data_IF_854056048961
#
_entry.id   IF_854056048961
#
_cell.length_a   1.000
_cell.length_b   1.000
_cell.length_c   1.000
_cell.angle_alpha   90.00
_cell.angle_beta   90.00
_cell.angle_gamma   90.00
#
_symmetry.space_group_name_H-M   'P 1'
#
loop_
_entity.id
_entity.type
_entity.pdbx_description
1 polymer ?
#
# COMPACT_ATOMS: atom_id res chain seq x y z
N UNK A 1 -19.75 -4.62 -9.00
CA UNK A 1 -18.40 -4.09 -9.01
C UNK A 1 -17.06 -3.95 -8.97
N UNK A 2 -16.63 -3.67 -10.11
CA UNK A 2 -15.00 -3.98 -11.05
C UNK A 2 -14.11 -4.28 -10.02
N UNK A 3 -12.92 -5.07 -10.62
CA UNK A 3 -11.81 -5.08 -10.06
C UNK A 3 -11.23 -3.90 -9.92
N UNK A 4 -10.04 -3.76 -9.46
CA UNK A 4 -9.41 -2.67 -8.86
C UNK A 4 -7.93 -3.25 -9.82
N UNK A 5 -7.75 -4.81 -9.75
CA UNK A 5 -6.47 -4.58 -10.60
C UNK A 5 -6.92 -6.16 -11.14
N UNK A 6 -6.25 -6.24 -12.44
CA UNK A 6 -6.50 -7.88 -12.95
C UNK A 6 -5.09 -8.07 -13.47
N UNK A 7 -5.05 -9.21 -14.10
CA UNK A 7 -4.09 -9.84 -14.63
C UNK A 7 -4.63 -10.23 -16.14
N UNK A 8 -4.40 -10.11 -17.36
CA UNK A 8 -4.87 -10.74 -18.64
C UNK A 8 -3.21 -10.92 -19.07
N UNK A 9 -3.60 -11.69 -20.05
CA UNK A 9 -3.05 -12.82 -21.25
C UNK A 9 -2.85 -12.48 -22.89
N UNK A 10 -1.98 -12.03 -23.11
CA UNK A 10 -2.42 -11.63 -24.33
C UNK A 10 -1.14 -12.52 -25.75
N UNK A 11 -1.39 -12.18 -26.87
CA UNK A 11 0.04 -12.21 -27.45
C UNK A 11 1.35 -11.64 -27.53
N UNK A 12 1.31 -10.70 -26.72
CA UNK A 12 2.58 -10.36 -26.49
C UNK A 12 3.11 -10.34 -24.73
N UNK A 13 2.03 -11.04 -23.86
CA UNK A 13 2.39 -12.32 -22.75
C UNK A 13 1.57 -11.37 -21.30
N UNK A 14 1.86 -11.46 -20.36
CA UNK A 14 1.01 -11.20 -18.99
C UNK A 14 1.34 -9.91 -19.26
N UNK A 15 -0.06 -9.12 -18.62
CA UNK A 15 0.20 -7.63 -18.26
C UNK A 15 -0.91 -7.02 -16.97
N UNK A 16 -0.70 -6.35 -16.26
CA UNK A 16 -1.52 -6.28 -15.01
C UNK A 16 -2.11 -4.73 -15.90
N UNK A 17 -3.72 -5.05 -15.48
CA UNK A 17 -4.36 -4.25 -15.82
C UNK A 17 -4.79 -3.25 -14.50
N UNK A 18 -4.66 -1.89 -14.74
CA UNK A 18 -5.56 -1.31 -13.56
C UNK A 18 -6.89 -0.31 -14.62
N UNK A 19 -7.76 -0.90 -13.41
CA UNK A 19 -9.22 -0.25 -13.41
C UNK A 19 -9.55 1.29 -13.08
N UNK A 20 -8.46 1.77 -12.94
CA UNK A 20 -8.46 3.10 -12.02
C UNK A 20 -9.22 3.03 -10.86
N UNK A 21 -9.92 2.43 -10.22
CA UNK A 21 -10.41 1.82 -8.94
C UNK A 21 -9.98 3.13 -7.73
N UNK A 22 -8.55 3.26 -7.58
CA UNK A 22 -8.37 3.83 -6.32
C UNK A 22 -8.41 5.71 -6.75
N UNK A 23 -8.44 5.58 -8.17
CA UNK A 23 -8.39 7.41 -8.78
C UNK A 23 -9.44 7.53 -8.28
N UNK A 24 -11.07 7.03 -8.89
CA UNK A 24 -12.50 6.69 -8.08
C UNK A 24 -12.70 7.69 -6.94
N UNK A 25 -11.75 5.85 -6.16
CA UNK A 25 -12.00 6.15 -4.28
C UNK A 25 -11.65 7.77 -4.11
N UNK A 26 -10.28 8.52 -4.60
CA UNK A 26 -9.89 9.30 -4.28
C UNK A 26 -10.57 10.46 -4.50
N UNK A 27 -11.25 10.57 -5.75
CA UNK A 27 -11.95 11.70 -6.53
C UNK A 27 -13.20 11.65 -5.69
N UNK A 28 -13.78 10.75 -5.54
CA UNK A 28 -14.88 10.87 -4.22
C UNK A 28 -14.88 11.22 -3.08
N UNK A 29 -13.50 11.14 -2.35
CA UNK A 29 -13.54 11.51 -1.08
C UNK A 29 -13.78 12.89 -0.76
N UNK A 30 -14.34 13.31 0.45
CA UNK A 30 -14.75 14.58 0.76
C UNK A 30 -13.73 15.48 0.68
N UNK A 31 -12.12 15.11 1.22
CA UNK A 31 -11.21 15.43 1.76
C UNK A 31 -9.59 14.89 1.45
N UNK A 32 -9.23 14.64 0.13
CA UNK A 32 -8.20 14.00 0.14
C UNK A 32 -6.84 14.58 0.08
N UNK A 33 -6.96 15.84 0.41
CA UNK A 33 -5.83 16.16 0.53
C UNK A 33 -5.29 16.30 2.08
N UNK A 34 -6.20 15.84 2.61
CA UNK A 34 -6.32 16.01 4.20
C UNK A 34 -6.31 14.89 4.97
N UNK A 35 -6.95 13.76 4.25
CA UNK A 35 -7.21 12.60 4.91
C UNK A 35 -6.16 11.41 4.44
N UNK A 36 -5.66 10.57 5.51
CA UNK A 36 -4.35 9.99 5.36
C UNK A 36 -4.87 8.70 5.66
N UNK A 37 -5.33 8.08 4.65
CA UNK A 37 -6.02 6.26 4.19
C UNK A 37 -4.55 5.25 5.05
N UNK A 38 -5.62 4.16 5.41
CA UNK A 38 -4.78 3.21 6.36
C UNK A 38 -5.26 1.80 4.93
N UNK A 39 -4.23 1.62 3.81
CA UNK A 39 -4.74 0.52 2.94
C UNK A 39 -4.83 -0.94 3.82
N UNK A 40 -5.31 -1.34 3.85
CA UNK A 40 -5.43 -3.18 4.60
C UNK A 40 -5.95 -4.70 3.51
N UNK A 41 -5.08 -4.90 3.56
CA UNK A 41 -4.94 -6.49 2.36
C UNK A 41 -5.57 -7.79 2.81
N UNK A 42 -7.04 -8.19 2.61
CA UNK A 42 -7.15 -9.31 3.03
C UNK A 42 -6.60 -10.40 2.06
N UNK A 43 -5.76 -11.60 1.98
CA UNK A 43 -5.75 -12.54 0.95
C UNK A 43 -6.19 -13.67 1.76
N UNK A 44 -6.12 -14.82 1.01
CA UNK A 44 -6.74 -15.64 1.69
C UNK A 44 -7.68 -16.76 1.05
N UNK A 45 -8.18 -17.69 1.71
CA UNK A 45 -9.29 -18.88 1.41
C UNK A 45 -10.72 -17.97 1.85
N UNK A 46 -11.58 -18.35 1.25
CA UNK A 46 -13.33 -18.28 1.44
C UNK A 46 -14.08 -17.47 2.75
N UNK A 47 -12.93 -18.20 4.02
CA UNK A 47 -13.10 -17.51 5.29
C UNK A 47 -12.99 -16.20 5.39
N UNK A 48 -12.27 -15.63 4.23
CA UNK A 48 -12.29 -14.07 4.26
C UNK A 48 -13.00 -13.53 4.15
N UNK A 49 -14.56 -13.83 3.18
CA UNK A 49 -15.52 -13.31 2.84
C UNK A 49 -16.56 -13.14 3.99
N UNK A 50 -16.40 -14.11 5.03
CA UNK A 50 -17.92 -13.47 6.32
C UNK A 50 -16.82 -12.51 6.87
N UNK A 51 -15.29 -12.70 7.30
CA UNK A 51 -14.88 -11.78 8.03
C UNK A 51 -14.67 -10.27 7.35
N UNK A 52 -14.63 -10.02 6.47
CA UNK A 52 -15.22 -8.56 5.52
C UNK A 52 -16.51 -8.16 5.43
N UNK A 53 -17.00 -9.10 5.78
CA UNK A 53 -19.01 -8.65 5.90
C UNK A 53 -18.96 -8.31 7.12
N UNK A 54 -18.53 -8.95 8.22
CA UNK A 54 -18.25 -8.46 9.68
C UNK A 54 -17.77 -7.27 10.27
N UNK A 55 -16.57 -7.44 9.18
CA UNK A 55 -16.01 -5.97 9.92
C UNK A 55 -16.49 -4.92 9.00
N UNK A 56 -17.04 -4.61 7.56
CA UNK A 56 -17.38 -3.40 6.80
C UNK A 56 -19.03 -3.97 6.42
N UNK A 57 -19.83 -4.15 7.42
CA UNK A 57 -21.33 -4.71 7.06
C UNK A 57 -22.40 -3.77 6.25
N UNK A 58 -21.48 -2.76 5.87
CA UNK A 58 -22.14 -1.39 5.38
C UNK A 58 -21.60 -1.19 3.67
N UNK A 59 -20.46 -2.31 3.30
CA UNK A 59 -19.66 -2.14 2.01
C UNK A 59 -20.56 -3.20 1.07
N UNK A 60 -21.49 -3.57 1.37
CA UNK A 60 -22.04 -4.27 0.43
C UNK A 60 -21.26 -5.81 0.13
N UNK A 61 -20.79 -6.31 0.63
CA UNK A 61 -19.36 -7.06 0.26
C UNK A 61 -20.43 -8.85 -0.08
N UNK A 62 -20.57 -8.29 -1.60
CA UNK A 62 -20.92 -9.35 -2.33
C UNK A 62 -20.44 -9.94 -2.98
N UNK A 63 -20.86 -11.36 -3.46
CA UNK A 63 -19.79 -12.27 -3.97
C UNK A 63 -20.29 -11.81 -5.72
N UNK A 64 -20.73 -10.41 -5.99
CA UNK A 64 -21.07 -10.76 -7.71
C UNK A 64 -19.76 -9.90 -8.15
N UNK A 65 -19.22 -11.13 -8.88
CA UNK A 65 -18.23 -10.68 -9.99
C UNK A 65 -16.81 -11.28 -9.68
N UNK A 66 -15.86 -11.47 -10.44
CA UNK A 66 -14.52 -12.01 -10.29
C UNK A 66 -13.36 -10.92 -9.63
N UNK A 67 -12.99 -11.41 -8.52
CA UNK A 67 -12.15 -9.93 -7.96
C UNK A 67 -10.99 -9.50 -8.56
N UNK A 68 -11.05 -10.23 -9.71
CA UNK A 68 -9.47 -9.98 -10.86
C UNK A 68 -8.57 -10.76 -10.04
N UNK A 69 -7.52 -10.14 -10.03
CA UNK A 69 -6.25 -10.27 -9.13
C UNK A 69 -6.36 -9.54 -7.71
N UNK A 70 -7.07 -8.17 -7.57
CA UNK A 70 -7.61 -7.61 -6.62
C UNK A 70 -8.64 -6.63 -6.64
N UNK A 71 -9.61 -6.77 -5.54
CA UNK A 71 -10.83 -5.32 -5.30
C UNK A 71 -10.39 -4.42 -4.44
N UNK A 72 -10.70 -3.52 -4.77
CA UNK A 72 -10.51 -2.39 -3.47
C UNK A 72 -11.76 -1.62 -3.32
N UNK A 73 -11.82 -1.07 -1.98
CA UNK A 73 -13.11 -0.39 -1.07
C UNK A 73 -12.61 1.00 -0.58
N UNK A 74 -13.33 1.61 -0.31
CA UNK A 74 -13.64 2.31 1.06
C UNK A 74 -14.06 2.38 1.84
N UNK A 75 -13.93 1.75 3.14
CA UNK A 75 -14.98 1.93 4.07
C UNK A 75 -15.88 2.71 4.53
N UNK A 76 -17.05 2.63 4.33
CA UNK A 76 -18.05 3.07 4.43
C UNK A 76 -18.11 3.98 5.63
N UNK A 77 -17.90 3.15 6.87
CA UNK A 77 -17.89 3.89 8.51
C UNK A 77 -16.39 5.04 8.58
N UNK A 78 -15.38 4.93 7.75
CA UNK A 78 -14.37 5.97 7.90
C UNK A 78 -14.09 6.77 6.93
N UNK A 79 -15.15 6.49 6.07
CA UNK A 79 -14.65 7.32 4.73
C UNK A 79 -14.98 9.28 4.83
N UNK A 80 -15.22 9.67 5.99
CA UNK A 80 -15.12 11.06 6.20
C UNK A 80 -14.35 11.05 7.50
N UNK A 81 -13.99 10.47 8.25
CA UNK A 81 -13.06 10.31 9.13
C UNK A 81 -11.12 10.51 8.55
N UNK A 82 -10.68 11.47 9.59
CA UNK A 82 -9.42 11.62 8.69
C UNK A 82 -8.40 10.67 8.47
N UNK A 83 -8.76 9.19 8.90
CA UNK A 83 -8.17 8.38 8.90
C UNK A 83 -8.76 7.51 8.21
N UNK A 84 -9.47 7.69 7.20
CA UNK A 84 -10.15 6.21 6.29
C UNK A 84 -9.74 4.70 5.99
N UNK A 85 -10.18 3.84 6.24
CA UNK A 85 -9.84 2.53 5.68
C UNK A 85 -9.75 2.31 4.67
N UNK A 86 -8.98 2.17 3.57
CA UNK A 86 -9.34 1.15 2.26
C UNK A 86 -8.73 -0.04 2.40
N UNK A 87 -9.70 -1.22 2.34
CA UNK A 87 -9.61 -2.50 2.42
C UNK A 87 -9.21 -3.08 0.69
N UNK A 88 -8.64 -3.96 0.61
CA UNK A 88 -8.58 -4.96 -0.73
C UNK A 88 -8.53 -6.07 -0.42
N UNK A 89 -9.37 -6.60 -1.33
CA UNK A 89 -9.47 -8.03 -0.85
C UNK A 89 -8.87 -9.20 -2.21
N UNK A 90 -8.44 -9.98 -2.39
CA UNK A 90 -8.03 -11.34 -3.03
C UNK A 90 -7.80 -12.81 -2.47
N UNK A 91 -8.76 -13.75 -3.48
CA UNK A 91 -8.08 -15.58 -3.28
C UNK A 91 -6.77 -15.94 -3.52
N UNK A 92 -6.32 -16.33 -2.46
CA UNK A 92 -4.71 -16.61 -2.82
C UNK A 92 -4.62 -17.89 -4.11
N UNK A 93 -5.43 -18.48 -4.03
CA UNK A 93 -5.69 -19.66 -5.38
C UNK A 93 -6.56 -19.20 -5.96
N UNK A 94 -7.80 -18.16 -6.33
CA UNK A 94 -8.85 -17.87 -7.22
C UNK A 94 -8.21 -17.92 -8.51
N UNK A 95 -8.41 -18.81 -9.53
CA UNK A 95 -8.14 -19.24 -11.18
C UNK A 95 -8.40 -18.08 -11.84
N UNK A 96 -7.38 -17.21 -12.38
CA UNK A 96 -7.40 -16.98 -13.21
C UNK A 96 -7.61 -17.45 -14.68
N UNK A 97 -7.82 -18.45 -14.80
CA UNK A 97 -8.43 -19.14 -16.20
C UNK A 97 -9.47 -19.48 -16.06
N UNK A 98 -9.80 -19.33 -17.43
CA UNK A 98 -11.40 -18.85 -17.85
C UNK A 98 -12.16 -18.09 -17.81
N UNK A 99 -11.23 -16.38 -18.45
CA UNK A 99 -11.53 -15.62 -18.59
C UNK A 99 -11.39 -15.73 -20.33
N UNK A 100 -12.74 -16.45 -20.80
CA UNK A 100 -13.21 -16.75 -22.34
C UNK A 100 -13.20 -15.47 -22.74
N UNK A 101 -12.70 -15.53 -24.24
CA UNK A 101 -12.20 -14.57 -25.23
C UNK A 101 -13.21 -12.96 -25.13
N UNK A 102 -13.99 -12.53 -24.11
CA UNK A 102 -14.36 -11.79 -24.30
C UNK A 102 -13.66 -10.34 -23.96
N UNK A 103 -12.51 -9.76 -24.91
CA UNK A 103 -12.80 -8.50 -24.62
C UNK A 103 -12.91 -8.18 -23.54
N UNK A 104 -11.94 -7.70 -22.42
CA UNK A 104 -12.39 -6.34 -21.93
C UNK A 104 -12.06 -5.43 -22.86
N UNK A 105 -12.94 -4.97 -23.19
CA UNK A 105 -13.77 -3.90 -24.17
C UNK A 105 -12.61 -2.62 -23.27
N UNK A 106 -11.81 -2.27 -23.97
CA UNK A 106 -10.46 -1.09 -23.66
C UNK A 106 -11.52 0.02 -23.22
N UNK A 107 -12.09 0.34 -21.90
CA UNK A 107 -12.75 1.05 -21.28
C UNK A 107 -11.37 2.32 -21.63
N UNK A 108 -11.24 3.44 -22.19
CA UNK A 108 -10.75 3.89 -22.44
C UNK A 108 -9.97 5.26 -21.16
N UNK A 109 -9.94 4.32 -19.96
CA UNK A 109 -9.40 4.40 -18.89
C UNK A 109 -8.42 3.31 -18.05
N UNK A 110 -8.76 2.49 -18.59
CA UNK A 110 -7.72 1.01 -18.15
C UNK A 110 -6.13 1.58 -18.24
N UNK A 111 -5.86 1.70 -17.79
CA UNK A 111 -4.02 1.38 -17.93
C UNK A 111 -3.14 0.07 -17.66
N UNK A 112 -2.29 -0.07 -18.59
CA UNK A 112 -1.86 -1.30 -18.92
C UNK A 112 -0.46 -1.64 -18.87
N UNK A 113 -0.25 -2.73 -17.89
CA UNK A 113 1.20 -2.49 -17.32
C UNK A 113 1.86 -3.66 -17.82
N UNK A 114 3.03 -4.19 -18.60
CA UNK A 114 3.75 -5.05 -19.04
C UNK A 114 4.38 -5.59 -18.09
N UNK A 115 4.28 -7.00 -17.64
CA UNK A 115 4.95 -8.18 -16.89
C UNK A 115 6.13 -8.48 -17.58
N UNK A 116 7.10 -8.86 -16.66
CA UNK A 116 8.39 -9.52 -17.02
C UNK A 116 8.00 -11.01 -17.71
N UNK A 117 8.33 -11.40 -18.87
CA UNK A 117 8.87 -12.90 -18.97
C UNK A 117 9.31 -13.64 -18.01
N UNK A 118 8.10 -14.08 -17.08
CA UNK A 118 8.57 -15.66 -15.70
C UNK A 118 8.93 -16.93 -16.53
N UNK A 119 10.35 -17.00 -16.92
CA UNK A 119 10.37 -17.96 -17.22
C UNK A 119 10.55 -19.23 -16.32
N UNK A 120 9.43 -19.99 -16.85
CA UNK A 120 9.33 -21.63 -16.05
C UNK A 120 7.96 -21.36 -14.60
N UNK A 121 7.36 -19.78 -14.10
CA UNK A 121 6.39 -19.27 -13.80
C UNK A 121 5.39 -19.90 -13.84
N UNK A 122 4.56 -20.28 -12.90
CA UNK A 122 2.62 -20.45 -12.63
C UNK A 122 2.49 -19.25 -12.94
N UNK A 123 1.47 -19.05 -13.00
CA UNK A 123 0.12 -18.17 -13.11
C UNK A 123 -0.09 -17.44 -11.75
N UNK A 124 0.38 -18.77 -10.87
CA UNK A 124 0.43 -18.13 -9.09
C UNK A 124 2.09 -17.29 -8.77
N UNK A 125 3.30 -17.66 -9.51
CA UNK A 125 4.52 -16.68 -9.24
C UNK A 125 4.10 -15.30 -9.99
N UNK A 126 3.35 -15.09 -10.35
CA UNK A 126 2.79 -13.94 -11.47
C UNK A 126 2.25 -13.18 -10.41
N UNK A 127 1.70 -13.79 -9.67
CA UNK A 127 0.50 -13.13 -8.78
C UNK A 127 1.24 -12.41 -7.63
N UNK A 128 1.87 -13.35 -7.11
CA UNK A 128 3.28 -13.31 -6.21
C UNK A 128 3.74 -11.96 -6.25
N UNK A 129 4.34 -11.75 -7.50
CA UNK A 129 5.49 -10.93 -8.22
C UNK A 129 4.80 -9.68 -7.90
N UNK A 130 3.46 -9.61 -8.24
CA UNK A 130 2.35 -8.13 -8.47
C UNK A 130 1.78 -8.00 -7.25
N UNK A 131 1.68 -8.91 -6.16
CA UNK A 131 1.21 -8.22 -4.54
C UNK A 131 2.47 -7.89 -4.02
N UNK A 132 4.18 -8.44 -4.14
CA UNK A 132 4.80 -8.22 -3.50
C UNK A 132 5.30 -6.80 -4.33
N UNK A 133 5.27 -6.12 -5.29
CA UNK A 133 5.89 -5.32 -5.88
C UNK A 133 5.04 -3.78 -5.99
N UNK A 134 4.14 -4.46 -6.18
CA UNK A 134 2.76 -3.84 -6.45
C UNK A 134 1.81 -3.01 -4.95
N UNK A 135 1.25 -4.11 -4.14
CA UNK A 135 0.45 -3.70 -3.15
C UNK A 135 1.74 -3.77 -1.87
N UNK A 136 2.09 -4.80 -1.88
CA UNK A 136 2.53 -4.50 -0.25
C UNK A 136 3.40 -3.00 0.36
N UNK A 137 4.18 -2.55 -0.59
CA UNK A 137 4.70 -1.53 -0.25
C UNK A 137 3.52 -0.27 0.40
N UNK A 138 2.37 -0.54 -0.60
CA UNK A 138 1.45 0.76 0.46
C UNK A 138 0.51 0.41 1.31
N UNK A 139 0.40 -1.11 1.60
CA UNK A 139 -0.28 -2.13 2.32
C UNK A 139 0.48 -1.64 4.34
N UNK A 140 -0.76 -1.37 4.77
CA UNK A 140 -0.51 -0.65 6.40
C UNK A 140 -0.56 -2.20 6.99
N UNK A 141 -1.91 -3.03 6.75
CA UNK A 141 -2.13 -4.33 7.14
C UNK A 141 -2.47 -5.08 6.36
N UNK A 142 -1.63 -6.59 6.47
CA UNK A 142 -1.92 -7.65 5.52
C UNK A 142 -2.27 -8.44 6.34
N UNK A 143 -3.66 -9.19 6.43
CA UNK A 143 -4.37 -10.37 6.83
C UNK A 143 -4.65 -11.38 5.73
N UNK A 144 -4.05 -12.40 6.50
CA UNK A 144 -3.92 -13.88 6.04
C UNK A 144 -4.69 -14.90 6.41
N UNK A 145 -5.32 -15.66 5.81
CA UNK A 145 -6.51 -16.31 6.06
C UNK A 145 -6.08 -17.77 5.25
N UNK A 146 -5.47 -18.41 6.28
CA UNK A 146 -4.55 -19.75 6.23
C UNK A 146 -5.22 -20.82 6.90
N UNK A 147 -5.84 -21.57 6.07
CA UNK A 147 -6.46 -22.82 6.67
C UNK A 147 -6.01 -23.93 6.32
N UNK A 148 -4.69 -24.10 7.35
CA UNK A 148 -4.06 -25.90 6.37
C UNK A 148 -2.58 -25.48 5.68
N UNK A 149 -1.97 -26.71 6.14
CA UNK A 149 -0.20 -26.51 5.86
C UNK A 149 -0.35 -26.15 4.72
N UNK A 150 -0.54 -25.89 3.54
CA UNK A 150 -0.76 -25.43 2.05
C UNK A 150 -0.81 -24.13 1.92
N UNK A 151 -1.74 -23.39 2.84
CA UNK A 151 -2.26 -22.28 2.50
C UNK A 151 -1.08 -21.07 3.59
N UNK A 152 -0.56 -22.13 4.63
CA UNK A 152 0.78 -21.67 5.70
C UNK A 152 1.49 -21.54 4.69
N UNK A 153 2.41 -22.83 4.40
CA UNK A 153 3.61 -22.68 2.85
C UNK A 153 3.41 -21.63 1.72
N UNK A 154 1.82 -21.43 1.45
CA UNK A 154 2.04 -20.39 0.36
C UNK A 154 1.99 -19.12 0.99
N UNK A 155 1.52 -18.30 2.21
CA UNK A 155 1.50 -17.43 2.33
C UNK A 155 2.93 -17.31 2.96
N UNK A 156 4.05 -18.00 3.31
CA UNK A 156 5.72 -17.87 3.86
C UNK A 156 6.10 -17.79 2.65
N UNK A 157 5.65 -18.63 1.58
CA UNK A 157 6.65 -18.16 0.19
C UNK A 157 6.15 -16.99 -0.73
N UNK A 158 5.41 -16.26 -0.30
CA UNK A 158 4.49 -15.17 -0.10
C UNK A 158 5.92 -13.65 0.51
N UNK A 159 5.54 -14.10 1.84
CA UNK A 159 6.64 -13.19 2.50
C UNK A 159 8.14 -13.71 2.71
N UNK A 160 8.64 -14.73 2.15
CA UNK A 160 10.13 -14.85 2.45
C UNK A 160 10.79 -13.86 1.41
N UNK A 161 9.88 -13.85 0.74
CA UNK A 161 10.94 -12.87 -0.49
C UNK A 161 10.71 -11.42 0.04
N UNK A 162 11.97 -10.66 0.14
CA UNK A 162 11.81 -9.15 0.86
C UNK A 162 10.72 -8.65 -0.33
N UNK A 163 9.85 -7.87 0.25
CA UNK A 163 8.89 -6.79 -0.01
C UNK A 163 9.93 -5.73 -0.54
N UNK A 164 9.19 -4.72 -1.47
CA UNK A 164 9.79 -4.03 -2.44
C UNK A 164 9.74 -2.40 -0.78
N UNK A 165 10.80 -2.28 -0.84
CA UNK A 165 11.53 -0.98 -0.09
C UNK A 165 10.63 0.81 -0.44
N UNK A 166 10.39 1.17 0.31
CA UNK A 166 9.84 2.22 0.60
C UNK A 166 11.27 2.97 0.77
N UNK A 167 11.14 4.16 -0.03
CA UNK A 167 12.11 5.50 0.71
C UNK A 167 11.56 6.33 0.64
N UNK A 168 11.96 7.50 1.51
CA UNK A 168 12.10 8.99 1.39
C UNK A 168 13.70 9.03 1.68
N UNK A 169 14.32 9.60 0.93
CA UNK A 169 15.96 9.58 0.40
C UNK A 169 16.63 8.47 0.64
N UNK A 170 18.38 8.66 1.43
CA UNK A 170 19.22 7.71 1.69
C UNK A 170 19.04 6.80 2.33
N UNK A 171 18.37 6.27 3.53
CA UNK A 171 17.44 5.53 4.03
C UNK A 171 16.44 4.84 3.90
N UNK A 172 16.91 3.29 3.64
CA UNK A 172 16.22 2.01 3.46
C UNK A 172 15.08 2.24 4.93
N UNK A 173 14.00 2.34 4.70
CA UNK A 173 12.68 2.67 5.52
C UNK A 173 11.68 1.38 5.41
N UNK A 174 11.46 0.25 6.59
CA UNK A 174 10.76 -0.75 6.78
C UNK A 174 9.29 0.27 6.13
N UNK A 175 8.46 -0.43 5.33
CA UNK A 175 7.31 -0.13 5.25
C UNK A 175 5.97 0.37 5.96
N UNK A 176 6.46 -0.53 7.20
CA UNK A 176 5.83 -0.51 8.45
C UNK A 176 4.53 -1.51 8.22
N UNK A 177 4.26 -2.52 7.37
CA UNK A 177 3.16 -3.38 7.16
C UNK A 177 3.30 -4.53 8.22
N UNK A 178 2.06 -4.50 8.66
CA UNK A 178 2.27 -5.23 9.44
C UNK A 178 1.33 -6.56 9.09
N UNK A 179 1.42 -7.98 9.80
CA UNK A 179 1.28 -9.22 9.26
C UNK A 179 0.23 -9.86 9.79
N UNK A 180 -0.82 -10.18 9.52
CA UNK A 180 -1.90 -10.73 10.46
C UNK A 180 -2.71 -12.34 10.12
N UNK A 181 -1.92 -13.27 10.94
CA UNK A 181 -2.71 -14.61 9.91
C UNK A 181 -3.71 -14.93 11.05
N UNK A 182 -5.33 -15.26 10.03
CA UNK A 182 -5.61 -15.71 11.15
C UNK A 182 -6.19 -17.09 10.33
N UNK A 183 -6.24 -17.99 11.10
CA UNK A 183 -6.89 -19.37 11.66
C UNK A 183 -8.04 -19.54 11.96
N UNK A 184 -9.22 -19.80 11.18
CA UNK A 184 -10.40 -19.89 11.49
C UNK A 184 -11.30 -21.67 11.30
N UNK A 185 -10.79 -22.35 10.53
CA UNK A 185 -10.73 -24.07 10.33
C UNK A 185 -10.77 -24.65 11.49
N UNK A 186 -11.48 -25.22 12.51
CA UNK A 186 -11.19 -25.94 13.39
C UNK A 186 -10.79 -27.75 12.92
N UNK A 187 -11.29 -28.03 11.55
CA UNK A 187 -10.74 -29.12 11.14
C UNK A 187 -9.57 -28.69 10.16
N UNK A 188 -8.63 -27.59 10.10
CA UNK A 188 -7.83 -27.62 9.66
C UNK A 188 -6.11 -28.08 9.91
N UNK A 189 -5.62 -29.07 9.29
CA UNK A 189 -3.92 -29.68 9.55
C UNK A 189 -3.53 -29.44 8.94
N UNK A 190 -2.01 -28.99 10.56
CA UNK A 190 -1.35 -28.53 9.98
C UNK A 190 0.30 -29.96 10.87
N UNK A 191 1.01 -29.41 9.17
CA UNK A 191 2.23 -30.74 9.81
C UNK A 191 3.22 -29.68 10.60
N UNK A 192 3.16 -28.72 11.46
CA UNK A 192 4.01 -28.05 12.26
C UNK A 192 3.11 -26.82 12.60
N UNK A 193 3.35 -27.05 14.17
CA UNK A 193 2.60 -25.51 14.85
C UNK A 193 3.07 -24.86 13.83
N UNK A 194 1.80 -23.78 13.71
CA UNK A 194 1.99 -22.44 13.09
C UNK A 194 2.75 -21.32 13.39
N UNK A 195 2.94 -21.64 14.96
CA UNK A 195 4.13 -20.68 15.40
C UNK A 195 4.89 -21.27 15.37
N UNK A 196 5.64 -22.37 15.39
CA UNK A 196 6.80 -23.19 15.33
C UNK A 196 7.64 -22.94 12.99
N UNK A 197 6.38 -22.89 12.65
CA UNK A 197 6.29 -22.29 11.01
C UNK A 197 6.68 -21.07 10.46
N UNK A 198 5.94 -20.43 11.31
CA UNK A 198 6.48 -19.33 11.47
C UNK A 198 7.40 -18.32 12.04
N UNK A 199 8.00 -18.53 13.19
CA UNK A 199 8.81 -18.08 13.97
C UNK A 199 10.67 -18.57 13.68
N UNK A 200 10.25 -19.86 12.83
CA UNK A 200 11.78 -20.39 12.26
C UNK A 200 11.79 -20.16 10.56
N UNK A 201 11.10 -19.32 10.05
CA UNK A 201 11.08 -19.09 8.53
C UNK A 201 11.13 -17.31 8.31
N UNK A 202 10.88 -16.47 9.56
CA UNK A 202 11.16 -15.30 9.60
C UNK A 202 12.33 -14.83 10.43
N UNK A 203 12.88 -14.24 9.35
CA UNK A 203 14.65 -13.61 9.99
C UNK A 203 14.12 -12.94 11.57
N UNK A 204 15.03 -12.83 12.46
CA UNK A 204 15.36 -12.08 13.85
C UNK A 204 14.51 -10.69 13.26
N UNK A 205 13.98 -10.06 14.49
CA UNK A 205 12.94 -8.79 14.31
C UNK A 205 13.51 -7.42 14.62
N UNK A 206 15.20 -8.10 13.99
CA UNK A 206 15.63 -6.76 14.19
C UNK A 206 16.60 -6.53 12.39
N UNK A 207 15.91 -7.14 11.47
CA UNK A 207 17.11 -7.35 10.30
C UNK A 207 16.02 -7.46 9.17
N UNK A 208 14.88 -7.71 8.72
CA UNK A 208 13.94 -6.93 8.16
C UNK A 208 12.13 -7.77 8.34
N UNK A 209 11.45 -6.35 8.42
CA UNK A 209 9.75 -6.93 8.90
C UNK A 209 8.87 -6.66 7.88
N UNK A 210 7.82 -6.98 7.98
CA UNK A 210 6.81 -7.04 8.30
C UNK A 210 6.61 -7.93 9.78
N UNK A 211 5.91 -7.03 10.81
CA UNK A 211 6.16 -7.65 12.11
C UNK A 211 4.80 -8.43 12.33
N UNK A 212 4.82 -9.78 11.97
CA UNK A 212 4.03 -10.47 12.22
C UNK A 212 3.17 -11.48 13.61
N UNK A 213 1.38 -11.63 13.51
CA UNK A 213 1.05 -11.87 14.47
C UNK A 213 0.13 -13.17 14.25
N UNK A 214 0.21 -14.24 15.25
CA UNK A 214 -1.06 -14.70 14.88
C UNK A 214 -2.20 -14.68 15.46
N UNK A 215 -3.74 -14.93 15.18
CA UNK A 215 -5.13 -14.63 15.33
C UNK A 215 -5.36 -15.90 15.09
N UNK A 216 -5.48 -16.85 16.46
CA UNK A 216 -6.66 -18.25 16.23
C UNK A 216 -7.74 -18.15 16.58
N UNK A 217 -8.61 -18.31 15.58
CA UNK A 217 -10.36 -17.85 15.76
C UNK A 217 -11.55 -19.64 15.31
N UNK A 218 -10.27 -20.41 15.82
CA UNK A 218 -11.27 -22.05 14.94
C UNK A 218 -11.69 -22.46 16.22
N UNK A 219 -11.57 -21.71 17.78
CA UNK A 219 -12.69 -21.80 18.76
C UNK A 219 -14.08 -21.37 18.61
N UNK A 220 -13.75 -20.54 18.02
CA UNK A 220 -15.38 -19.37 17.55
C UNK A 220 -16.00 -19.56 16.49
N UNK A 221 -15.91 -21.09 15.79
CA UNK A 221 -16.85 -21.58 15.06
C UNK A 221 -17.86 -21.44 14.73
N UNK A 222 -18.57 -21.87 16.13
CA UNK A 222 -19.95 -22.07 16.30
C UNK A 222 -21.14 -20.79 16.85
N UNK A 223 -19.82 -19.61 16.84
CA UNK A 223 -20.40 -18.14 16.68
C UNK A 223 -20.88 -17.26 15.81
N UNK A 224 -21.91 -16.66 15.99
CA UNK A 224 -22.10 -15.61 15.31
C UNK A 224 -20.65 -14.97 14.49
N UNK A 225 -21.02 -14.92 12.75
CA UNK A 225 -19.60 -13.89 12.20
C UNK A 225 -19.62 -12.54 12.70
N UNK A 226 -20.42 -11.85 13.56
CA UNK A 226 -19.87 -10.82 13.98
C UNK A 226 -18.97 -11.22 15.76
N UNK A 227 -19.64 -11.89 16.33
CA UNK A 227 -18.92 -12.46 17.27
C UNK A 227 -17.02 -12.81 17.15
N UNK A 228 -17.27 -14.31 16.24
CA UNK A 228 -16.27 -15.17 15.84
C UNK A 228 -15.45 -13.76 15.21
N UNK A 229 -15.73 -13.00 14.42
CA UNK A 229 -14.38 -11.90 14.10
C UNK A 229 -13.95 -10.62 14.78
N UNK A 230 -15.15 -10.31 16.21
CA UNK A 230 -14.62 -9.22 16.60
C UNK A 230 -12.99 -9.09 17.20
N UNK A 231 -12.48 -10.40 17.68
CA UNK A 231 -11.09 -10.31 18.22
C UNK A 231 -9.95 -9.73 16.44
N UNK A 232 -10.77 -10.37 15.46
CA UNK A 232 -10.09 -9.84 14.46
C UNK A 232 -10.53 -8.34 13.92
N UNK A 233 -11.27 -8.08 14.52
CA UNK A 233 -11.46 -6.66 14.60
C UNK A 233 -10.67 -5.48 15.33
N UNK A 234 -10.43 -5.90 16.62
CA UNK A 234 -9.68 -5.11 17.48
C UNK A 234 -8.62 -5.38 17.06
N UNK A 235 -7.20 -6.20 16.58
CA UNK A 235 -6.22 -6.27 16.38
C UNK A 235 -5.91 -5.55 14.95
N UNK A 236 -6.97 -5.90 14.15
CA UNK A 236 -6.85 -5.09 12.82
C UNK A 236 -6.54 -3.35 13.00
N UNK A 237 -7.56 -2.98 14.16
CA UNK A 237 -7.46 -1.96 14.11
C UNK A 237 -6.47 -1.37 15.09
N UNK A 238 -5.95 -2.29 16.13
CA UNK A 238 -4.32 -1.78 16.61
C UNK A 238 -3.03 -1.62 15.71
N UNK A 239 -3.10 -2.72 15.01
CA UNK A 239 -2.05 -2.65 13.95
C UNK A 239 -2.42 -1.70 12.78
N UNK A 240 -3.55 -1.45 12.61
CA UNK A 240 -3.57 -0.03 11.50
C UNK A 240 -2.73 1.00 12.75
N UNK A 241 -3.49 1.02 13.83
CA UNK A 241 -2.87 2.20 14.48
C UNK A 241 -1.12 2.23 14.61
N UNK A 242 -0.44 0.95 15.28
CA UNK A 242 1.38 1.07 15.13
C UNK A 242 1.69 1.21 14.01
N UNK A 243 0.93 0.73 12.81
CA UNK A 243 1.37 1.16 11.50
C UNK A 243 1.54 2.85 10.99
N UNK A 244 0.44 3.42 11.16
CA UNK A 244 0.42 4.39 11.37
C UNK A 244 1.62 5.34 12.10
N UNK A 245 1.24 5.03 13.00
CA UNK A 245 2.46 5.91 14.02
C UNK A 245 3.91 5.87 13.46
N UNK A 246 4.14 4.14 13.28
CA UNK A 246 5.64 4.49 12.52
C UNK A 246 5.66 5.27 11.16
N UNK A 247 4.60 5.05 10.22
CA UNK A 247 4.67 6.12 9.23
C UNK A 247 4.55 7.27 8.91
N UNK A 248 4.23 7.74 10.51
CA UNK A 248 3.95 9.23 10.34
C UNK A 248 5.46 9.57 10.76
N UNK A 249 6.70 9.01 11.95
CA UNK A 249 7.78 8.69 12.24
C UNK A 249 8.78 8.95 11.05
N UNK A 250 8.37 8.30 10.55
CA UNK A 250 9.38 8.05 9.05
C UNK A 250 8.53 9.09 7.89
N UNK A 251 8.13 9.83 8.00
CA UNK A 251 7.24 10.98 6.80
C UNK A 251 6.68 10.23 6.09
N UNK A 252 5.84 8.79 5.77
CA UNK A 252 5.51 7.93 5.21
C UNK A 252 4.21 7.93 5.31
N UNK A 253 3.73 9.33 6.27
CA UNK A 253 1.89 9.19 6.08
C UNK A 253 1.39 10.23 4.87
N UNK A 254 1.19 9.47 4.63
CA UNK A 254 0.80 9.96 3.02
C UNK A 254 -0.78 10.46 2.46
N UNK A 255 -1.23 11.56 2.36
CA UNK A 255 -2.62 11.78 2.18
C UNK A 255 -3.39 10.78 1.10
N UNK A 256 -4.47 10.82 0.88
CA UNK A 256 -5.46 9.82 -0.55
C UNK A 256 -4.68 10.60 -1.54
N UNK A 257 -4.31 11.99 -2.24
CA UNK A 257 -3.97 12.39 -3.46
C UNK A 257 -2.59 12.04 -3.41
N UNK A 258 -1.78 12.02 -2.71
CA UNK A 258 -0.38 11.50 -2.28
C UNK A 258 -0.16 9.62 -2.84
N UNK A 259 -0.88 9.01 -1.70
CA UNK A 259 -0.89 7.63 -2.24
C UNK A 259 -0.93 7.39 -3.00
N UNK A 260 -2.05 7.90 -3.66
CA UNK A 260 -2.57 7.87 -5.18
C UNK A 260 -2.02 7.53 -6.57
N UNK A 261 -1.20 9.10 -6.31
CA UNK A 261 -0.10 9.44 -6.72
C UNK A 261 1.34 8.91 -6.73
N UNK A 262 1.55 8.53 -5.90
CA UNK A 262 2.74 7.79 -5.68
C UNK A 262 2.59 6.07 -6.24
N UNK A 263 1.37 5.91 -6.18
CA UNK A 263 1.10 4.07 -6.35
C UNK A 263 1.12 3.84 -7.86
N UNK A 264 0.62 4.89 -8.45
CA UNK A 264 0.46 4.59 -10.24
C UNK A 264 1.81 5.22 -10.31
N UNK A 265 2.23 6.01 -10.17
CA UNK A 265 3.89 6.53 -10.43
C UNK A 265 4.60 5.00 -10.55
N UNK A 266 4.82 4.35 -9.12
CA UNK A 266 5.36 3.36 -9.35
C UNK A 266 4.98 2.03 -9.84
N UNK A 267 3.75 1.74 -10.74
CA UNK A 267 3.56 1.18 -11.32
C UNK A 267 4.21 1.60 -13.19
N UNK A 268 4.05 2.55 -13.12
CA UNK A 268 4.44 3.67 -14.61
C UNK A 268 5.88 3.14 -14.92
N UNK A 269 6.74 3.49 -13.84
CA UNK A 269 7.99 3.73 -13.56
C UNK A 269 8.77 2.14 -13.76
N UNK A 270 8.31 0.83 -13.88
CA UNK A 270 9.01 -0.11 -14.73
C UNK A 270 9.27 -0.93 -13.17
N UNK A 271 8.67 -0.78 -11.70
CA UNK A 271 8.78 -1.61 -10.72
C UNK A 271 8.69 -2.87 -10.92
N UNK A 272 7.76 -3.33 -11.46
CA UNK A 272 7.20 -4.31 -11.91
C UNK A 272 8.05 -5.48 -12.94
N UNK A 273 8.86 -4.52 -13.34
CA UNK A 273 9.95 -5.23 -14.62
C UNK A 273 11.59 -5.36 -13.52
N UNK A 274 11.65 -4.04 -12.52
CA UNK A 274 13.28 -3.96 -12.11
C UNK A 274 13.77 -4.75 -11.36
N UNK A 275 15.06 -5.47 -11.19
CA UNK A 275 15.51 -6.52 -10.87
C UNK A 275 15.15 -6.35 -8.65
N UNK A 276 15.98 -5.12 -8.73
CA UNK A 276 15.78 -4.63 -7.07
C UNK A 276 14.62 -3.22 -7.43
N UNK A 277 13.88 -3.96 -6.60
CA UNK A 277 12.24 -3.19 -6.91
C UNK A 277 12.84 -1.96 -5.58
N UNK A 278 12.66 -0.46 -5.51
CA UNK A 278 12.99 0.57 -4.52
C UNK A 278 12.39 1.66 -4.81
N UNK A 279 11.05 1.92 -4.36
CA UNK A 279 10.56 3.02 -4.38
C UNK A 279 10.88 4.17 -3.82
N UNK A 280 11.69 5.35 -4.52
CA UNK A 280 12.02 6.56 -3.87
C UNK A 280 10.89 7.78 -4.07
N UNK A 281 10.28 7.62 -2.81
CA UNK A 281 8.94 8.99 -2.89
C UNK A 281 9.73 9.99 -3.28
N UNK A 282 11.13 10.59 -3.29
CA UNK A 282 11.56 11.98 -2.88
C UNK A 282 11.69 12.18 -4.85
N UNK A 283 12.40 11.12 -5.55
CA UNK A 283 12.48 10.67 -6.84
C UNK A 283 11.25 11.27 -7.58
N UNK A 284 9.98 10.42 -7.02
CA UNK A 284 8.44 10.41 -7.76
C UNK A 284 8.35 11.46 -7.46
N UNK A 285 8.32 12.14 -6.39
CA UNK A 285 7.81 13.51 -5.50
C UNK A 285 8.24 14.65 -6.62
N UNK A 286 9.67 14.30 -7.15
CA UNK A 286 10.21 15.32 -7.73
C UNK A 286 10.89 15.37 -9.19
N UNK A 287 9.72 14.41 -9.42
CA UNK A 287 10.12 14.30 -11.60
C UNK A 287 9.37 15.58 -12.27
N UNK A 288 8.62 16.62 -11.40
CA UNK A 288 8.45 17.90 -12.52
C UNK A 288 9.46 18.97 -12.19
N UNK A 289 10.04 18.63 -10.46
CA UNK A 289 11.32 19.87 -10.41
C UNK A 289 11.93 19.02 -9.52
N UNK A 290 13.42 18.32 -10.66
CA UNK A 290 14.24 17.79 -10.31
C UNK A 290 15.65 18.46 -9.84
N UNK A 291 16.27 18.24 -9.09
CA UNK A 291 17.35 18.76 -8.54
C UNK A 291 18.15 19.12 -9.15
N UNK A 292 18.76 20.41 -9.92
CA UNK A 292 19.93 20.62 -10.39
C UNK A 292 20.85 19.73 -10.45
N UNK A 293 21.72 19.42 -11.29
CA UNK A 293 23.00 18.55 -10.73
C UNK A 293 24.08 19.30 -10.69
N UNK A 294 24.27 20.66 -11.06
CA UNK A 294 25.14 21.74 -10.39
C UNK A 294 24.69 22.16 -9.59
N UNK A 295 23.55 21.72 -8.43
CA UNK A 295 23.72 22.13 -7.50
C UNK A 295 24.72 22.11 -5.98
N UNK A 296 24.90 20.99 -5.91
CA UNK A 296 26.57 20.24 -5.35
C UNK A 296 27.90 21.54 -5.78
N UNK A 297 27.86 21.59 -7.03
CA UNK A 297 28.85 22.42 -7.28
C UNK A 297 29.12 24.17 -7.01
N UNK A 298 27.79 24.44 -7.20
CA UNK A 298 27.71 26.35 -6.64
C UNK A 298 27.38 26.00 -5.13
N UNK A 299 27.19 25.21 -4.66
CA UNK A 299 26.73 24.95 -2.98
C UNK A 299 28.33 25.31 -2.40
N UNK A 300 29.29 24.58 -3.33
CA UNK A 300 30.51 24.16 -2.79
C UNK A 300 31.63 25.78 -3.41
N UNK A 301 31.25 26.85 -4.25
CA UNK A 301 31.44 27.82 -4.74
C UNK A 301 30.90 28.89 -3.93
N UNK A 302 29.86 28.84 -3.56
CA UNK A 302 29.11 30.18 -2.56
C UNK A 302 29.82 29.64 -0.95
N UNK A 303 30.30 28.23 -0.33
CA UNK A 303 30.97 28.31 0.75
C UNK A 303 32.12 28.78 0.15
N UNK A 304 33.06 28.64 -0.14
CA UNK A 304 34.35 29.06 -0.82
C UNK A 304 34.71 30.92 -0.84
N UNK A 305 33.19 31.33 -1.70
CA UNK A 305 33.28 32.94 -1.33
C UNK A 305 32.94 33.36 0.27
N UNK A 306 32.16 32.76 0.92
CA UNK A 306 31.62 33.38 1.92
C UNK A 306 32.61 33.03 2.91
N UNK A 307 33.58 31.97 3.21
CA UNK A 307 34.67 31.96 3.93
C UNK A 307 35.61 32.93 3.38
N UNK A 308 35.76 33.06 2.34
CA UNK A 308 36.54 34.42 1.39
C UNK A 308 36.44 35.67 2.12
N UNK A 309 34.86 36.11 2.29
CA UNK A 309 34.24 37.55 2.75
C UNK A 309 34.82 37.23 4.48
N UNK A 310 34.91 36.57 4.90
CA UNK A 310 34.81 36.34 7.07
C UNK A 310 33.58 36.03 7.20
N UNK A 311 32.42 35.75 6.18
CA UNK A 311 30.95 35.75 6.63
C UNK A 311 30.75 34.63 8.01
N UNK A 312 30.49 34.89 9.13
CA UNK A 312 29.41 34.21 9.74
C UNK A 312 28.99 32.96 9.67
N UNK A 313 29.44 31.50 9.95
CA UNK A 313 29.00 30.71 9.70
C UNK A 313 27.66 30.32 9.57
N UNK A 314 27.30 30.88 10.87
CA UNK A 314 25.53 30.80 11.41
C UNK A 314 24.74 31.48 10.20
N UNK A 315 25.28 32.45 9.91
CA UNK A 315 24.68 33.42 8.47
C UNK A 315 24.40 32.57 7.67
N UNK A 316 25.56 31.98 6.87
CA UNK A 316 25.90 30.89 5.77
C UNK A 316 25.02 29.80 5.55
N UNK A 317 25.00 29.34 7.14
CA UNK A 317 24.08 28.04 7.37
C UNK A 317 22.66 28.36 6.77
N UNK A 318 22.26 29.66 7.77
CA UNK A 318 20.62 30.00 7.57
C UNK A 318 20.32 30.54 6.20
N UNK A 319 21.16 30.60 4.99
CA UNK A 319 20.96 30.90 3.50
C UNK A 319 20.99 29.85 2.97
N UNK A 320 21.84 28.70 2.94
CA UNK A 320 21.84 27.48 2.28
C UNK A 320 20.31 26.62 3.38
N UNK A 321 19.92 26.64 4.45
CA UNK A 321 18.88 25.96 5.04
C UNK A 321 17.35 26.47 4.26
N UNK A 322 17.49 27.57 3.98
CA UNK A 322 16.42 28.76 3.89
C UNK A 322 16.07 28.10 2.20
N UNK A 323 17.52 28.34 1.21
CA UNK A 323 17.43 28.07 -0.10
C UNK A 323 17.02 26.74 -0.04
N UNK A 324 17.01 25.76 0.79
CA UNK A 324 16.82 24.19 0.62
C UNK A 324 15.46 23.43 1.18
N UNK A 325 14.62 24.45 2.18
CA UNK A 325 13.63 24.53 2.65
C UNK A 325 12.60 25.16 1.61
N UNK A 326 12.84 26.36 0.44
CA UNK A 326 12.16 26.81 -0.15
C UNK A 326 12.27 25.91 -1.50
N UNK A 327 13.08 25.06 -2.19
CA UNK A 327 13.41 24.23 -3.02
C UNK A 327 12.63 22.94 -2.55
N UNK A 328 12.55 22.04 -1.36
CA UNK A 328 11.76 21.04 -0.97
C UNK A 328 10.10 21.35 -0.62
N UNK A 329 10.04 22.82 -0.53
CA UNK A 329 8.34 22.85 -0.59
C UNK A 329 8.19 24.31 -1.83
N UNK A 330 8.12 23.75 -3.41
CA UNK A 330 7.95 25.02 -3.63
C UNK A 330 6.16 25.78 -3.58
N UNK A 331 5.78 27.07 -3.85
CA UNK A 331 4.45 27.10 -4.13
C UNK A 331 3.50 26.54 -3.97
N UNK A 332 2.80 26.41 -3.13
CA UNK A 332 1.09 24.98 -3.34
C UNK A 332 1.50 24.15 -2.92
N UNK A 333 2.76 23.31 -3.03
CA UNK A 333 2.95 22.43 -1.78
C UNK A 333 2.32 22.65 -0.57
N UNK A 334 2.14 23.31 0.20
CA UNK A 334 1.53 23.15 1.78
C UNK A 334 0.29 23.87 1.71
N UNK A 335 -0.93 23.00 1.98
CA UNK A 335 -1.94 23.77 1.84
C UNK A 335 -2.29 25.32 1.94
N UNK A 336 -2.62 26.03 1.38
CA UNK A 336 -2.77 27.90 1.84
C UNK A 336 -3.68 27.53 2.94
N UNK A 337 -3.71 28.17 4.00
CA UNK A 337 -5.00 27.74 5.32
C UNK A 337 -5.94 28.88 4.16
N UNK A 338 -7.17 27.93 4.04
CA UNK A 338 -8.52 28.20 3.77
C UNK A 338 -8.81 29.42 4.10
N UNK A 339 -9.14 30.79 3.33
CA UNK A 339 -9.52 32.18 3.74
C UNK A 339 -10.42 31.80 4.41
N UNK A 340 -10.90 32.67 5.82
CA UNK A 340 -11.56 32.93 6.98
C UNK A 340 -12.88 32.75 6.01
N UNK A 341 -14.04 32.70 6.87
CA UNK A 341 -15.12 32.73 6.40
C UNK A 341 -15.50 33.99 6.09
N UNK A 342 -16.01 34.73 5.10
CA UNK A 342 -16.82 35.78 5.17
C UNK A 342 -17.72 35.85 5.90
N UNK A 343 -18.18 36.42 6.74
CA UNK A 343 -19.00 36.44 6.71
C UNK A 343 -20.24 37.72 6.13
N UNK A 344 -20.84 37.41 5.88
CA UNK A 344 -21.90 38.32 5.13
C UNK A 344 -21.92 39.71 5.76
N UNK A 345 -21.61 41.03 5.44
CA UNK A 345 -21.63 42.49 5.45
C UNK A 345 -23.46 42.14 5.98
N UNK A 346 -23.58 43.09 7.00
CA UNK A 346 -25.14 43.32 7.16
C UNK A 346 -25.11 44.54 6.19
N UNK A 347 -26.48 44.36 5.44
CA UNK A 347 -26.92 45.14 4.46
C UNK A 347 -27.91 46.48 5.58
N UNK A 348 -26.97 47.72 4.75
CA UNK A 348 -27.98 48.87 5.69
C UNK A 348 -28.99 49.48 5.08
#
# INVERSE_FOLDING_TARGET
MAAWLDLVHDSVGWALVDTGRMDQIVQDMSHPTTQYPSLVYFLGNSNRVPALRSLFPQNNITRRGPAGLARLHLSTTTASTEHPIWFAESGLHDSTANHDDGRVVSADHHRHYSLPPMTGGSAMDLKYHVWRRALFPWTSVLCLFVDGSAELQAAHDLLDRSPTEIHAGRHPTSTGMRVIMVLTDPSAEYHTDPWEGLSSGFPDPDTSDPTTSILDLRDRHDLSPCTAFEPLRRTLLDQIQISRDQRTQQGLLFSARHLNYLRNRTLSGGQLVAPQARIDCLQIAREKLPVDPSLGHRLAEFLAHASRANCPPHEVHIVIASALLMDAYPPGMHSEPSPPPTFPSPSL
#
